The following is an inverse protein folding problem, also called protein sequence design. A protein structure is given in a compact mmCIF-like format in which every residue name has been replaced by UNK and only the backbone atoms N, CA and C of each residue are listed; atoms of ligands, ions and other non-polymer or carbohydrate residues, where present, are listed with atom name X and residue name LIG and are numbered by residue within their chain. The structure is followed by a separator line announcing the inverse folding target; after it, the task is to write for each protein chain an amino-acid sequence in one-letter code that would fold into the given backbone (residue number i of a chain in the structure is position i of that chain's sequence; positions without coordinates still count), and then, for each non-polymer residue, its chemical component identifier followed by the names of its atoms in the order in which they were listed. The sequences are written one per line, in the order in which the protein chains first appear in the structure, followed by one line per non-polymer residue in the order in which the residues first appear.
data_IF_683857814920
#
_entry.id   IF_683857814920
#
_cell.length_a   1.000
_cell.length_b   1.000
_cell.length_c   1.000
_cell.angle_alpha   90.00
_cell.angle_beta   90.00
_cell.angle_gamma   90.00
#
_symmetry.space_group_name_H-M   'P 1'
#
loop_
_entity.id
_entity.type
_entity.pdbx_description
1 polymer ?
#
# COMPACT_ATOMS: atom_id res chain seq x y z
N UNK A 1 18.00 0.58 -2.11
CA UNK A 1 17.19 1.66 -2.16
C UNK A 1 16.44 2.53 -1.11
N UNK A 2 16.03 3.38 -0.52
CA UNK A 2 15.45 4.04 0.61
C UNK A 2 14.09 3.64 0.15
N UNK A 3 13.16 2.75 1.01
CA UNK A 3 11.84 3.25 0.46
C UNK A 3 11.24 4.56 1.31
N UNK A 4 10.18 5.09 0.30
CA UNK A 4 9.73 6.24 0.16
C UNK A 4 8.84 6.55 1.48
N UNK A 5 8.66 5.74 2.11
CA UNK A 5 7.62 5.85 3.85
C UNK A 5 8.03 5.04 4.43
N UNK A 6 7.96 5.82 5.43
CA UNK A 6 8.22 5.51 7.25
C UNK A 6 7.22 5.84 8.34
N UNK A 7 7.55 5.75 9.37
CA UNK A 7 6.61 6.10 10.45
C UNK A 7 7.57 6.70 11.66
N UNK A 8 6.93 7.58 12.57
CA UNK A 8 7.28 7.56 13.53
C UNK A 8 6.41 7.91 14.53
N UNK A 9 6.69 8.50 16.23
CA UNK A 9 5.94 8.52 16.95
C UNK A 9 4.87 9.52 16.69
N UNK A 10 5.03 10.85 15.01
CA UNK A 10 4.16 11.73 15.42
C UNK A 10 3.18 11.37 14.33
N UNK A 11 3.35 10.67 13.29
CA UNK A 11 2.62 9.68 11.99
C UNK A 11 3.45 9.11 10.77
N UNK A 12 3.33 9.42 9.99
CA UNK A 12 3.71 8.75 9.03
C UNK A 12 4.63 9.97 7.91
N UNK A 13 5.72 10.08 7.82
CA UNK A 13 6.58 10.62 6.47
C UNK A 13 7.16 9.66 5.50
N UNK A 14 6.30 10.47 4.46
CA UNK A 14 6.33 10.30 3.25
C UNK A 14 7.27 11.30 2.14
N UNK A 15 7.84 10.87 1.26
CA UNK A 15 9.10 11.11 0.61
C UNK A 15 8.73 11.18 -0.59
N UNK A 16 8.13 11.93 -1.22
CA UNK A 16 7.16 12.41 -2.99
C UNK A 16 8.60 12.09 -3.70
N UNK A 17 9.63 13.00 -3.39
CA UNK A 17 10.56 13.39 -4.12
C UNK A 17 11.52 11.85 -4.35
N UNK A 18 11.69 10.45 -3.46
CA UNK A 18 11.72 9.21 -3.59
C UNK A 18 10.54 8.07 -4.61
N UNK A 19 9.57 9.18 -4.87
CA UNK A 19 8.56 8.25 -5.50
C UNK A 19 8.65 7.82 -6.84
N UNK A 20 8.73 6.83 -7.73
CA UNK A 20 8.23 6.45 -8.88
C UNK A 20 6.63 7.04 -9.31
N UNK A 21 7.22 7.76 -10.65
CA UNK A 21 6.08 8.34 -11.05
C UNK A 21 4.87 6.94 -11.46
N UNK A 22 3.48 6.41 -11.51
CA UNK A 22 2.94 5.47 -12.27
C UNK A 22 3.03 4.42 -11.04
N UNK A 23 4.04 4.23 -10.03
CA UNK A 23 4.25 3.33 -8.92
C UNK A 23 3.45 3.45 -8.15
N UNK A 24 2.60 1.93 -7.36
CA UNK A 24 2.46 1.81 -6.52
C UNK A 24 2.85 1.43 -5.17
N UNK A 25 2.95 2.28 -3.62
CA UNK A 25 3.87 2.10 -2.67
C UNK A 25 2.70 1.42 -1.53
N UNK A 26 3.08 0.84 -0.56
CA UNK A 26 2.19 0.34 0.47
C UNK A 26 2.96 0.60 2.07
N UNK A 27 2.34 1.04 2.99
CA UNK A 27 3.04 0.98 4.36
C UNK A 27 2.32 0.72 5.88
N UNK A 28 1.91 -0.19 6.75
CA UNK A 28 1.26 -0.24 7.74
C UNK A 28 1.43 0.56 8.70
N UNK A 29 0.24 1.25 9.04
CA UNK A 29 0.61 2.21 10.05
C UNK A 29 -0.58 2.14 10.99
N UNK A 30 -1.32 1.76 12.65
CA UNK A 30 -2.28 2.15 12.85
C UNK A 30 -3.52 1.19 12.56
N UNK A 31 -3.17 -0.04 12.24
CA UNK A 31 -3.65 -1.24 11.63
C UNK A 31 -4.44 -0.83 10.39
N UNK A 32 -3.43 -0.03 9.49
CA UNK A 32 -4.40 0.30 8.44
C UNK A 32 -3.50 -0.19 7.38
N UNK A 33 -4.02 -0.45 6.09
CA UNK A 33 -2.76 -0.06 4.78
C UNK A 33 -3.09 0.84 3.98
N UNK A 34 -2.09 1.75 4.03
CA UNK A 34 -1.88 2.88 3.34
C UNK A 34 -1.25 2.41 2.13
N UNK A 35 -1.78 2.97 0.49
CA UNK A 35 -1.87 2.83 -0.42
C UNK A 35 -1.09 3.81 -1.52
N UNK A 36 0.19 4.33 -1.82
CA UNK A 36 0.64 5.63 -1.72
C UNK A 36 0.96 5.77 -3.09
N UNK A 37 -0.07 6.27 -4.58
CA UNK A 37 0.29 6.30 -5.16
C UNK A 37 1.04 8.01 -5.91
N UNK A 38 1.85 7.84 -6.74
CA UNK A 38 2.17 9.51 -7.08
C UNK A 38 2.32 9.28 -8.50
N UNK A 39 0.77 9.86 -9.24
CA UNK A 39 0.62 9.92 -10.49
C UNK A 39 1.30 10.59 -11.88
N UNK A 40 1.27 10.52 -13.16
CA UNK A 40 1.67 11.24 -14.03
C UNK A 40 2.00 12.62 -13.98
N UNK A 41 1.09 13.62 -13.38
CA UNK A 41 0.71 14.75 -12.93
C UNK A 41 1.59 15.08 -11.62
N UNK A 42 2.55 14.60 -11.06
CA UNK A 42 2.73 14.35 -9.53
C UNK A 42 1.94 14.53 -8.27
N UNK A 43 0.75 14.73 -8.94
CA UNK A 43 -0.11 14.22 -7.45
C UNK A 43 0.13 13.15 -6.79
N UNK A 44 0.54 12.84 -5.50
CA UNK A 44 0.18 12.07 -4.74
C UNK A 44 -1.02 11.85 -4.32
N UNK A 45 -1.70 10.55 -4.25
CA UNK A 45 -3.08 10.11 -3.61
C UNK A 45 -2.60 9.33 -2.57
N UNK A 46 -3.47 8.76 -1.43
CA UNK A 46 -3.10 7.76 -0.55
C UNK A 46 -4.61 7.24 -0.39
N UNK A 47 -4.56 6.02 -0.28
CA UNK A 47 -5.74 5.08 -0.30
C UNK A 47 -5.81 4.40 1.20
N UNK A 48 -6.37 4.36 2.10
CA UNK A 48 -6.28 3.67 3.58
C UNK A 48 -7.32 2.00 3.31
N UNK A 49 -6.59 0.81 3.55
CA UNK A 49 -7.49 -0.14 3.72
C UNK A 49 -7.64 -0.81 5.24
N UNK A 50 -8.73 -0.71 5.86
CA UNK A 50 -8.99 -1.03 7.35
C UNK A 50 -9.71 -2.56 7.59
N UNK A 51 -9.87 -3.17 6.16
CA UNK A 51 -10.32 -4.64 6.73
C UNK A 51 -8.84 -5.45 7.08
N UNK A 52 -9.41 -6.54 8.31
CA UNK A 52 -8.69 -6.66 9.17
C UNK A 52 -7.44 -8.05 8.93
N UNK A 53 -8.41 -8.67 7.87
CA UNK A 53 -7.97 -10.16 7.55
C UNK A 53 -7.05 -10.04 6.19
N UNK A 54 -6.88 -8.26 5.76
CA UNK A 54 -5.81 -7.88 4.40
C UNK A 54 -4.99 -7.37 5.15
N UNK A 55 -5.30 -6.33 6.02
CA UNK A 55 -4.26 -5.46 7.54
C UNK A 55 -3.45 -6.69 7.73
N UNK A 56 -3.88 -7.93 8.30
CA UNK A 56 -3.40 -8.80 9.12
C UNK A 56 -2.26 -9.57 7.97
N UNK A 57 -2.33 -9.94 6.85
CA UNK A 57 -1.81 -10.36 5.61
C UNK A 57 -0.65 -9.21 5.13
N UNK A 58 -0.97 -8.38 5.17
CA UNK A 58 0.13 -7.75 4.66
C UNK A 58 1.37 -7.51 5.77
N UNK A 59 0.56 -7.28 6.89
CA UNK A 59 1.81 -7.21 8.25
C UNK A 59 2.70 -8.62 8.18
N UNK A 60 2.19 -10.32 7.82
CA UNK A 60 2.85 -10.94 7.68
C UNK A 60 3.46 -10.96 6.62
N UNK A 61 3.47 -10.18 5.42
CA UNK A 61 4.09 -10.25 4.80
C UNK A 61 5.83 -10.05 4.44
N UNK A 62 6.92 -10.58 4.12
CA UNK A 62 8.59 -10.34 3.88
C UNK A 62 8.82 -9.57 3.25
N UNK A 63 8.46 -9.22 1.97
CA UNK A 63 8.59 -9.03 0.59
C UNK A 63 7.62 -8.12 -0.20
N UNK A 64 7.81 -7.47 -1.23
CA UNK A 64 7.04 -6.58 -1.98
C UNK A 64 5.94 -6.97 -2.71
N UNK A 65 6.69 -8.66 -3.53
CA UNK A 65 6.21 -9.38 -4.21
C UNK A 65 5.05 -10.16 -3.06
N UNK A 66 5.25 -10.70 -1.92
CA UNK A 66 3.98 -11.54 -1.54
C UNK A 66 2.89 -10.69 -1.00
N UNK A 67 3.28 -8.80 -0.68
CA UNK A 67 2.25 -8.16 -0.67
C UNK A 67 1.39 -7.82 -2.00
N UNK A 68 2.04 -7.83 -3.11
CA UNK A 68 1.15 -7.73 -4.32
C UNK A 68 0.54 -8.92 -4.87
N UNK A 69 0.79 -10.22 -4.23
CA UNK A 69 0.00 -11.42 -4.47
C UNK A 69 -1.03 -11.61 -3.43
N UNK A 70 -1.32 -10.66 -2.19
CA UNK A 70 -2.12 -10.58 -1.27
C UNK A 70 -3.25 -9.32 -1.92
N UNK A 71 -2.67 -8.41 -2.90
CA UNK A 71 -3.64 -7.23 -3.30
C UNK A 71 -4.52 -8.22 -4.51
N UNK A 72 -3.70 -8.56 -5.63
CA UNK A 72 -4.25 -9.34 -6.62
C UNK A 72 -5.39 -10.70 -5.84
N UNK A 73 -5.04 -11.37 -5.08
CA UNK A 73 -6.24 -11.78 -4.22
C UNK A 73 -7.63 -11.15 -3.93
N UNK A 74 -6.75 -10.03 -3.38
CA UNK A 74 -8.12 -9.55 -2.42
C UNK A 74 -8.91 -8.67 -4.31
N UNK A 75 -8.37 -8.19 -4.89
CA UNK A 75 -9.39 -7.97 -6.09
C UNK A 75 -9.99 -8.98 -7.08
N UNK A 76 -9.72 -10.68 -6.69
CA UNK A 76 -10.29 -11.41 -7.25
C UNK A 76 -11.53 -11.90 -6.65
N UNK A 77 -11.24 -11.59 -5.08
CA UNK A 77 -12.31 -11.68 -4.50
C UNK A 77 -13.31 -11.14 -4.53
N UNK A 78 -13.51 -10.17 -4.72
CA UNK A 78 -14.86 -9.06 -4.82
C UNK A 78 -14.85 -8.80 -6.72
N UNK A 79 -14.20 -9.32 -7.79
CA UNK A 79 -14.75 -9.28 -8.85
C UNK A 79 -15.82 -9.92 -9.30
N UNK A 80 -16.84 -8.74 -9.41
CA UNK A 80 -18.41 -9.45 -9.69
C UNK A 80 -18.59 -10.37 -11.04
N UNK A 81 -17.27 -10.96 -11.85
CA UNK A 81 -17.64 -11.59 -12.49
C UNK A 81 -16.99 -13.12 -12.39
N UNK A 82 -16.97 -13.48 -11.15
CA UNK A 82 -16.28 -14.47 -10.51
C UNK A 82 -17.78 -15.63 -9.62
N UNK A 83 -19.24 -14.47 -9.19
CA UNK A 83 -20.32 -15.07 -9.18
C UNK A 83 -21.15 -15.85 -9.96
#
# INVERSE_FOLDING_TARGET
MTYPVSSDDNGINIKPELMEKEKLYHYVFKDKVLLLFKDSQDFLNCYEIEEEELVNQVKNAKTDEEVEKIFEKYIQRDDPKIK
#
